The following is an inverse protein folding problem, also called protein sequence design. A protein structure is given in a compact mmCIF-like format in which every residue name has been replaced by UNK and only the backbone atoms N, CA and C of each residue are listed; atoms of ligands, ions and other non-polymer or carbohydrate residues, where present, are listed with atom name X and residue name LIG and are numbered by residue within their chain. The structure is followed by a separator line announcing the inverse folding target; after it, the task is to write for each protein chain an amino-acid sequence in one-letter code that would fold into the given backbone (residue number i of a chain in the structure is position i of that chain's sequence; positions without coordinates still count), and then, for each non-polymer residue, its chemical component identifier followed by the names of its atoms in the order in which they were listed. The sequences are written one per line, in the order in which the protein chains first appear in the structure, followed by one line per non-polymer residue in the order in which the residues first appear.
data_IF_149908711837
#
_entry.id   IF_149908711837
#
_cell.length_a   1.000
_cell.length_b   1.000
_cell.length_c   1.000
_cell.angle_alpha   90.00
_cell.angle_beta   90.00
_cell.angle_gamma   90.00
#
_symmetry.space_group_name_H-M   'P 1'
#
loop_
_entity.id
_entity.type
_entity.pdbx_description
1 polymer ?
#
# COMPACT_ATOMS: atom_id res chain seq x y z
N UNK A 1 21.74 12.23 10.59
CA UNK A 1 21.93 11.55 9.34
C UNK A 1 21.47 9.97 10.28
N UNK A 2 20.04 9.77 10.14
CA UNK A 2 19.66 8.61 10.41
C UNK A 2 20.08 7.29 9.50
N UNK A 3 20.73 6.16 10.35
CA UNK A 3 20.93 4.78 9.52
C UNK A 3 20.04 4.63 8.77
N UNK A 4 20.43 4.46 7.30
CA UNK A 4 20.19 3.24 6.47
C UNK A 4 19.46 1.88 7.22
N UNK A 5 18.07 1.77 6.89
CA UNK A 5 17.56 0.32 6.99
C UNK A 5 16.82 -0.35 6.25
N UNK A 6 17.42 -0.26 4.55
CA UNK A 6 16.53 -0.84 3.91
C UNK A 6 15.63 -2.22 3.88
N UNK A 7 15.81 -2.55 4.96
CA UNK A 7 14.78 -4.15 5.33
C UNK A 7 14.06 -4.14 6.31
N UNK A 8 12.65 -2.55 5.87
CA UNK A 8 12.10 -2.89 7.15
C UNK A 8 10.79 -2.96 6.18
N UNK A 9 9.81 -3.91 6.74
CA UNK A 9 8.42 -4.35 6.05
C UNK A 9 7.48 -3.47 5.30
N UNK A 10 7.90 -2.21 6.08
CA UNK A 10 7.23 -1.19 5.36
C UNK A 10 7.27 -0.89 3.77
N UNK A 11 8.90 -0.91 3.60
CA UNK A 11 9.46 -1.11 2.37
C UNK A 11 8.96 -2.10 1.27
N UNK A 12 8.70 -3.34 1.69
CA UNK A 12 8.47 -4.54 1.37
C UNK A 12 7.09 -4.42 0.80
N UNK A 13 5.97 -4.54 1.75
CA UNK A 13 4.74 -3.82 1.73
C UNK A 13 4.73 -2.73 0.43
N UNK A 14 5.25 -1.56 0.47
CA UNK A 14 5.09 -0.57 -0.49
C UNK A 14 5.51 -1.12 -1.70
N UNK A 15 6.37 -2.02 -1.81
CA UNK A 15 7.30 -2.39 -3.00
C UNK A 15 5.61 -3.57 -4.09
N UNK A 16 5.64 -4.49 -2.97
CA UNK A 16 4.35 -5.02 -3.73
C UNK A 16 3.38 -4.43 -4.21
N UNK A 17 2.73 -3.30 -3.10
CA UNK A 17 1.22 -2.39 -3.77
C UNK A 17 2.10 -1.66 -4.69
N UNK A 18 2.87 -0.70 -4.88
CA UNK A 18 2.97 -0.31 -5.98
C UNK A 18 3.10 -1.16 -7.43
N UNK A 19 3.39 -2.10 -7.15
CA UNK A 19 3.89 -3.34 -8.57
C UNK A 19 2.05 -3.72 -9.18
N UNK A 20 1.79 -4.44 -8.10
CA UNK A 20 0.41 -4.14 -8.62
C UNK A 20 -1.07 -3.42 -8.92
N UNK A 21 -0.73 -2.00 -8.10
CA UNK A 21 -1.62 -1.03 -8.04
C UNK A 21 -1.23 0.46 -8.28
N UNK A 22 -2.11 1.47 -8.86
CA UNK A 22 -1.33 2.70 -8.91
C UNK A 22 -2.08 3.41 -8.16
N UNK A 23 -1.28 4.75 -7.50
CA UNK A 23 -2.25 5.40 -6.18
C UNK A 23 -3.56 5.70 -6.66
N UNK A 24 -4.17 5.83 -8.22
CA UNK A 24 -5.22 6.05 -8.25
C UNK A 24 -6.36 5.22 -7.97
N UNK A 25 -5.95 3.51 -8.29
CA UNK A 25 -6.47 2.79 -7.91
C UNK A 25 -6.60 2.33 -6.30
N UNK A 26 -5.80 2.62 -5.81
CA UNK A 26 -5.43 2.49 -3.99
C UNK A 26 -6.21 3.85 -3.13
N UNK A 27 -6.37 4.73 -4.02
CA UNK A 27 -7.05 6.10 -3.47
C UNK A 27 -8.83 5.68 -3.47
N UNK A 28 -9.30 4.45 -4.36
CA UNK A 28 -10.61 4.41 -4.26
C UNK A 28 -11.15 3.03 -3.34
N UNK A 29 -10.38 2.89 -2.35
CA UNK A 29 -10.59 1.73 -1.29
C UNK A 29 -9.62 2.57 -0.35
N UNK A 30 -10.45 1.95 1.07
CA UNK A 30 -9.98 2.04 2.60
C UNK A 30 -10.18 0.82 3.12
N UNK A 31 -9.27 0.03 4.47
CA UNK A 31 -9.17 -1.62 4.62
C UNK A 31 -10.86 -1.70 4.90
N UNK A 32 -11.67 -0.60 5.62
CA UNK A 32 -12.67 -1.30 6.09
C UNK A 32 -13.95 -0.54 5.65
N UNK A 33 -13.68 0.25 4.16
CA UNK A 33 -14.92 0.25 3.96
C UNK A 33 -15.39 1.98 4.32
N UNK A 34 -14.31 2.67 4.67
CA UNK A 34 -14.63 4.51 5.10
C UNK A 34 -15.21 5.42 4.20
N UNK A 35 -15.51 6.46 4.63
CA UNK A 35 -15.71 7.42 3.68
C UNK A 35 -16.05 7.48 2.18
N UNK A 36 -17.27 6.25 2.07
CA UNK A 36 -17.28 6.08 0.66
C UNK A 36 -16.85 5.17 -0.15
N UNK A 37 -15.36 4.64 0.69
CA UNK A 37 -14.68 3.92 -0.23
C UNK A 37 -14.99 2.45 -0.19
N UNK A 38 -14.51 1.37 -1.17
CA UNK A 38 -14.58 0.26 -1.15
C UNK A 38 -13.63 -0.03 -0.21
N UNK A 39 -14.32 -1.83 0.57
CA UNK A 39 -13.29 -2.60 1.31
C UNK A 39 -12.39 -2.88 0.88
N UNK A 40 -11.01 -2.54 1.48
CA UNK A 40 -9.91 -4.04 0.66
C UNK A 40 -9.44 -4.84 1.57
N UNK A 41 -10.09 -5.40 2.62
CA UNK A 41 -10.39 -6.66 3.16
C UNK A 41 -10.78 -7.79 2.47
N UNK A 42 -11.89 -7.14 1.50
CA UNK A 42 -12.83 -8.41 1.30
C UNK A 42 -12.41 -8.59 -0.20
N UNK A 43 -11.57 -8.41 -1.02
CA UNK A 43 -10.37 -8.47 -1.86
C UNK A 43 -9.71 -9.67 -1.67
N UNK A 44 -9.67 -10.54 -2.24
CA UNK A 44 -8.77 -12.02 -2.32
C UNK A 44 -7.29 -11.59 -2.26
N UNK A 45 -6.83 -10.35 -3.06
CA UNK A 45 -5.55 -9.95 -3.08
C UNK A 45 -5.13 -9.76 -1.90
N UNK A 46 -5.86 -9.53 -0.86
CA UNK A 46 -5.51 -9.07 0.78
C UNK A 46 -4.73 -10.01 1.51
N UNK A 47 -5.38 -11.50 1.41
CA UNK A 47 -4.55 -12.34 2.08
C UNK A 47 -3.45 -12.63 1.44
N UNK A 48 -4.04 -12.82 -0.19
CA UNK A 48 -2.66 -13.46 -0.82
C UNK A 48 -1.02 -11.97 -0.06
N UNK A 49 -1.23 -10.27 -0.33
CA UNK A 49 -0.26 -9.58 -0.26
C UNK A 49 0.34 -10.31 1.15
N UNK A 50 -0.66 -10.52 2.12
CA UNK A 50 -0.17 -11.25 3.72
C UNK A 50 0.55 -12.28 3.62
N UNK A 51 0.35 -13.34 2.67
CA UNK A 51 1.29 -14.13 2.94
C UNK A 51 2.69 -14.38 1.96
N UNK A 52 2.31 -13.21 0.76
CA UNK A 52 3.76 -12.86 0.09
C UNK A 52 4.39 -12.59 1.10
N UNK A 53 4.59 -11.55 2.26
CA UNK A 53 5.13 -11.14 3.02
C UNK A 53 5.37 -12.13 4.30
N UNK A 54 5.01 -12.90 4.73
CA UNK A 54 5.27 -13.82 5.25
C UNK A 54 5.89 -14.84 4.84
N UNK A 55 5.96 -15.22 3.53
CA UNK A 55 6.77 -16.10 2.90
C UNK A 55 8.08 -15.75 3.17
N UNK A 56 8.99 -14.51 3.19
CA UNK A 56 9.85 -13.84 3.66
C UNK A 56 10.13 -14.42 5.01
N UNK A 57 11.29 -15.13 5.23
CA UNK A 57 11.76 -15.42 6.93
C UNK A 57 11.53 -14.70 8.12
N UNK A 58 12.21 -13.52 7.79
CA UNK A 58 11.98 -12.11 8.23
C UNK A 58 10.84 -11.79 9.13
N UNK A 59 9.80 -12.01 8.02
CA UNK A 59 8.47 -11.16 8.46
C UNK A 59 7.35 -12.38 9.18
N UNK A 60 8.02 -13.45 8.93
CA UNK A 60 7.00 -15.04 8.86
C UNK A 60 5.90 -14.89 10.09
N UNK A 61 6.68 -14.45 11.24
CA UNK A 61 5.66 -13.74 12.87
C UNK A 61 5.29 -12.55 12.52
N UNK A 62 5.32 -11.88 11.79
CA UNK A 62 4.66 -10.23 11.63
C UNK A 62 2.98 -10.64 12.01
N UNK A 63 2.49 -10.13 12.96
CA UNK A 63 1.03 -10.12 13.30
C UNK A 63 0.00 -9.61 12.53
N UNK A 64 -1.03 -10.43 12.42
CA UNK A 64 -2.34 -9.84 11.65
C UNK A 64 -2.08 -8.33 11.45
N UNK A 65 -2.54 -7.79 12.88
CA UNK A 65 -2.48 -6.90 13.18
C UNK A 65 -1.71 -5.60 12.84
N UNK A 66 -0.45 -5.64 12.65
CA UNK A 66 0.73 -4.71 11.94
C UNK A 66 0.50 -5.08 10.55
N UNK A 67 0.32 -5.51 9.56
CA UNK A 67 0.13 -6.18 8.52
C UNK A 67 -1.01 -5.25 7.98
N UNK A 68 -2.43 -5.21 8.65
CA UNK A 68 -3.07 -4.81 8.32
C UNK A 68 -3.01 -3.21 8.57
N UNK A 69 -2.24 -2.71 9.32
CA UNK A 69 -1.86 -1.18 9.28
C UNK A 69 -1.12 -0.57 8.72
N UNK A 70 -0.59 -1.14 8.24
CA UNK A 70 0.74 -1.43 6.59
C UNK A 70 -0.37 -0.99 5.53
N UNK A 71 -1.28 -1.91 5.28
CA UNK A 71 -2.30 -1.46 3.91
C UNK A 71 -2.63 -0.40 4.64
N UNK A 72 -4.06 -0.31 5.94
CA UNK A 72 -4.70 0.92 5.89
C UNK A 72 -3.15 2.60 5.83
N UNK A 73 -2.11 2.25 5.90
CA UNK A 73 -1.56 3.24 5.78
C UNK A 73 -1.31 3.56 4.10
N UNK A 74 -0.96 2.57 3.61
CA UNK A 74 -0.41 3.07 1.95
C UNK A 74 -2.10 3.14 1.24
N UNK A 75 -3.11 2.84 1.64
CA UNK A 75 -4.28 2.69 1.15
C UNK A 75 -4.89 5.19 1.31
N UNK A 76 -4.42 5.12 2.80
CA UNK A 76 -4.02 6.35 3.28
C UNK A 76 -3.24 7.40 2.16
N UNK A 77 -1.93 7.12 1.95
CA UNK A 77 -1.29 7.97 1.77
C UNK A 77 -1.47 7.99 -0.33
N UNK A 78 -2.32 7.28 -0.62
CA UNK A 78 -1.76 6.88 -2.24
C UNK A 78 -3.47 8.15 -2.51
N UNK A 79 -3.68 9.32 -2.02
CA UNK A 79 -4.95 10.28 -2.47
C UNK A 79 -3.54 12.06 -2.18
N UNK A 80 -3.09 11.44 -1.29
CA UNK A 80 -1.53 12.67 -0.81
C UNK A 80 -0.62 12.05 -2.37
N UNK A 81 -0.40 11.00 -2.51
CA UNK A 81 1.00 11.06 -3.51
C UNK A 81 0.05 11.21 -5.14
N UNK A 82 -0.88 11.27 -5.18
CA UNK A 82 -2.17 11.66 -6.33
C UNK A 82 -1.16 13.21 -6.12
N UNK A 83 -2.18 13.97 -5.20
CA UNK A 83 -2.05 15.29 -5.40
C UNK A 83 -0.25 16.44 -5.07
N UNK A 84 0.70 15.09 -5.08
CA UNK A 84 1.79 15.64 -5.10
C UNK A 84 2.47 15.46 -6.18
N UNK A 85 2.25 14.17 -6.88
CA UNK A 85 2.92 14.16 -8.44
C UNK A 85 2.19 15.20 -9.10
N UNK A 86 0.47 15.57 -9.11
CA UNK A 86 -0.03 16.51 -9.89
C UNK A 86 1.04 17.77 -9.90
N UNK A 87 1.00 18.31 -8.64
CA UNK A 87 2.10 19.69 -8.42
C UNK A 87 3.29 19.36 -8.87
N UNK A 88 4.16 18.11 -9.53
CA UNK A 88 5.33 17.82 -9.71
C UNK A 88 5.12 17.96 -11.25
N UNK A 89 4.09 18.26 -11.76
CA UNK A 89 3.64 17.73 -13.33
C UNK A 89 4.43 16.18 -13.59
N UNK A 90 4.62 15.01 -12.99
CA UNK A 90 4.58 13.74 -13.16
C UNK A 90 3.76 12.98 -13.90
N UNK A 91 2.24 13.38 -13.75
CA UNK A 91 0.93 12.82 -13.58
C UNK A 91 0.42 12.99 -15.09
N UNK A 92 1.09 13.89 -16.40
CA UNK A 92 0.55 14.63 -17.34
C UNK A 92 0.04 13.32 -18.54
N UNK A 93 0.32 12.30 -18.21
CA UNK A 93 0.44 11.46 -19.14
C UNK A 93 -0.32 9.82 -18.86
N UNK A 94 -1.68 10.24 -18.52
CA UNK A 94 -2.59 9.18 -17.98
C UNK A 94 -3.97 9.88 -18.38
N UNK A 95 -4.57 10.52 -19.17
CA UNK A 95 -5.73 10.53 -20.21
C UNK A 95 -6.21 10.19 -20.94
N UNK A 96 -6.31 8.91 -20.98
CA UNK A 96 -6.45 8.60 -23.10
C UNK A 96 -7.77 7.63 -22.46
#
# INVERSE_FOLDING_TARGET
MSATGGNNINCTMKRILMKLFTDNLLSLFSYNGKKGKKKFCDLIICPVIFDAVKCQSKFMNVSQNELESRIKYHLAQAPFNIKKNDKLGINAAAAD
#
